data_IF_929826241662
#
_entry.id   IF_929826241662
#
_cell.length_a   1.000
_cell.length_b   1.000
_cell.length_c   1.000
_cell.angle_alpha   90.00
_cell.angle_beta   90.00
_cell.angle_gamma   90.00
#
_symmetry.space_group_name_H-M   'P 1'
#
loop_
_entity.id
_entity.type
_entity.pdbx_description
1 polymer ?
#
# COMPACT_ATOMS: atom_id res chain seq x y z
N UNK A 1 7.67 2.53 13.43
CA UNK A 1 8.24 2.59 14.99
C UNK A 1 7.41 3.42 15.94
N UNK A 2 7.06 3.17 16.85
CA UNK A 2 6.67 4.35 17.81
C UNK A 2 7.73 4.17 19.21
N UNK A 3 7.55 5.72 19.57
CA UNK A 3 8.22 6.21 21.11
C UNK A 3 7.44 5.87 22.11
N UNK A 4 8.12 4.62 22.65
CA UNK A 4 7.02 4.73 23.84
C UNK A 4 8.52 4.62 25.40
N UNK A 5 8.70 5.32 26.32
CA UNK A 5 9.68 5.48 27.13
C UNK A 5 11.23 5.84 26.70
N UNK A 6 10.96 6.76 25.75
CA UNK A 6 12.59 7.11 24.81
C UNK A 6 12.98 5.77 23.93
N UNK A 7 12.51 5.04 23.81
CA UNK A 7 13.47 3.35 23.22
C UNK A 7 12.12 3.79 21.83
N UNK A 8 12.84 3.70 20.44
CA UNK A 8 12.22 2.60 19.71
C UNK A 8 11.83 1.73 19.54
N UNK A 9 10.88 0.98 19.42
CA UNK A 9 10.28 -0.10 19.80
C UNK A 9 9.73 -0.40 18.06
N UNK A 10 9.75 -1.77 17.84
CA UNK A 10 9.11 -2.11 16.50
C UNK A 10 7.92 -3.44 16.63
N UNK A 11 6.51 -2.45 16.03
CA UNK A 11 5.41 -3.05 16.88
C UNK A 11 4.92 -4.75 16.06
N UNK A 12 6.07 -4.92 15.64
CA UNK A 12 5.69 -6.41 14.64
C UNK A 12 6.44 -7.24 15.47
N UNK A 13 7.45 -7.41 16.29
CA UNK A 13 7.50 -8.37 17.00
C UNK A 13 8.39 -7.91 18.26
N UNK A 14 8.13 -6.68 19.05
CA UNK A 14 8.79 -6.06 19.99
C UNK A 14 10.15 -5.69 20.46
N UNK A 15 10.83 -6.06 19.04
CA UNK A 15 12.23 -5.95 19.27
C UNK A 15 12.49 -4.41 19.68
N UNK A 16 13.26 -3.97 20.23
CA UNK A 16 14.46 -2.44 20.37
C UNK A 16 15.46 -2.77 19.25
N UNK A 17 16.23 -2.01 18.23
CA UNK A 17 17.45 -2.33 18.11
C UNK A 17 18.56 -1.62 19.23
N UNK A 18 19.48 -2.14 19.08
CA UNK A 18 20.36 -2.43 20.02
C UNK A 18 21.20 -0.89 19.82
N UNK A 19 21.43 0.24 21.09
CA UNK A 19 22.24 1.52 20.69
C UNK A 19 23.95 1.25 20.85
N UNK A 20 23.76 1.55 19.16
CA UNK A 20 25.47 1.76 18.77
C UNK A 20 26.30 1.32 19.70
N UNK A 21 27.28 0.08 19.17
CA UNK A 21 28.55 0.31 19.35
C UNK A 21 28.82 -0.51 18.08
N UNK A 22 29.58 0.15 17.72
CA UNK A 22 31.10 0.00 16.07
C UNK A 22 31.52 -1.57 16.44
N UNK A 23 31.06 -2.44 15.50
CA UNK A 23 32.06 -3.30 15.11
C UNK A 23 33.34 -3.38 14.17
N UNK A 24 34.62 -4.31 14.56
CA UNK A 24 35.79 -3.64 13.48
C UNK A 24 34.89 -4.47 12.11
N UNK A 25 35.74 -3.57 10.84
CA UNK A 25 36.67 -3.95 9.72
C UNK A 25 35.69 -5.51 8.90
N UNK A 26 35.47 -5.38 8.15
CA UNK A 26 35.08 -6.78 7.23
C UNK A 26 35.06 -6.30 6.17
N UNK A 27 35.95 -6.56 5.07
CA UNK A 27 36.79 -6.60 3.84
C UNK A 27 35.36 -6.43 2.86
N UNK A 28 35.29 -5.25 2.32
CA UNK A 28 34.59 -4.77 0.73
C UNK A 28 35.09 -5.91 -0.70
N UNK A 29 34.52 -7.12 -0.75
CA UNK A 29 34.60 -7.57 -2.13
C UNK A 29 33.68 -6.81 -3.08
N UNK A 30 33.90 -5.55 -3.12
CA UNK A 30 33.42 -4.50 -4.58
C UNK A 30 33.49 -5.14 -5.82
N UNK A 31 33.06 -6.43 -6.78
CA UNK A 31 32.45 -6.28 -7.94
C UNK A 31 32.31 -5.03 -8.44
N UNK A 32 33.27 -4.05 -9.05
CA UNK A 32 33.30 -2.89 -10.25
C UNK A 32 32.72 -4.04 -11.49
N UNK A 33 31.58 -3.74 -11.64
CA UNK A 33 31.40 -4.27 -13.45
C UNK A 33 31.02 -3.15 -13.91
N UNK A 34 32.21 -2.90 -14.81
CA UNK A 34 32.26 -1.51 -15.63
C UNK A 34 31.25 -1.87 -16.33
N UNK A 35 29.95 -0.91 -16.73
CA UNK A 35 29.08 -0.73 -18.12
C UNK A 35 29.50 0.52 -18.36
N UNK A 36 30.68 0.75 -19.29
CA UNK A 36 30.47 2.03 -19.97
C UNK A 36 29.46 1.94 -20.99
N UNK A 37 28.81 3.12 -21.06
CA UNK A 37 27.84 3.75 -22.18
C UNK A 37 26.75 3.32 -22.38
N UNK A 38 25.61 3.54 -20.99
CA UNK A 38 24.22 3.75 -22.11
C UNK A 38 24.07 5.38 -21.65
N UNK A 39 23.82 6.16 -22.81
CA UNK A 39 23.62 7.49 -22.42
C UNK A 39 21.62 6.99 -23.02
N UNK A 40 20.84 6.48 -22.44
CA UNK A 40 19.06 7.02 -22.52
C UNK A 40 19.15 8.09 -21.61
N UNK A 41 19.60 8.91 -22.81
CA UNK A 41 18.69 10.27 -23.25
C UNK A 41 17.28 9.56 -23.31
N UNK A 42 16.09 8.81 -22.88
CA UNK A 42 15.19 8.45 -23.18
C UNK A 42 14.61 10.00 -21.50
N UNK A 43 13.85 10.73 -22.22
CA UNK A 43 13.20 11.60 -22.00
C UNK A 43 11.55 10.52 -22.15
N UNK A 44 11.47 10.03 -20.88
CA UNK A 44 10.25 9.26 -20.50
C UNK A 44 9.06 10.73 -20.47
N UNK A 45 8.47 10.85 -21.73
CA UNK A 45 7.33 11.79 -21.79
C UNK A 45 6.35 11.30 -20.58
N UNK A 46 6.59 12.22 -19.25
CA UNK A 46 5.62 12.06 -18.20
C UNK A 46 4.23 11.28 -19.20
N UNK A 47 3.11 10.98 -18.49
CA UNK A 47 2.27 10.39 -19.62
C UNK A 47 1.03 11.53 -19.05
N UNK A 48 0.61 11.76 -19.90
CA UNK A 48 -0.32 12.96 -19.94
C UNK A 48 -1.39 12.40 -18.55
N UNK A 49 -2.19 13.48 -17.84
CA UNK A 49 -2.91 13.47 -16.95
C UNK A 49 -4.25 12.79 -17.29
N UNK A 50 -4.46 12.61 -18.46
CA UNK A 50 -5.85 11.67 -18.61
C UNK A 50 -5.13 9.95 -18.82
N UNK A 51 -4.06 9.68 -19.84
CA UNK A 51 -3.46 8.58 -19.88
C UNK A 51 -3.22 7.98 -18.22
N UNK A 52 -2.87 8.47 -17.45
CA UNK A 52 -2.89 8.41 -15.74
C UNK A 52 -4.17 8.32 -15.44
N UNK A 53 -5.28 8.94 -15.54
CA UNK A 53 -6.53 8.40 -15.16
C UNK A 53 -7.05 7.45 -15.09
N UNK A 54 -7.05 6.58 -16.84
CA UNK A 54 -7.19 5.62 -17.39
C UNK A 54 -6.47 3.98 -17.12
N UNK A 55 -5.10 4.62 -16.01
CA UNK A 55 -4.52 3.52 -15.20
C UNK A 55 -5.09 3.21 -14.01
N UNK A 56 -4.88 4.28 -13.27
CA UNK A 56 -5.41 5.08 -11.99
C UNK A 56 -6.75 4.20 -11.59
N UNK A 57 -7.67 4.48 -12.66
CA UNK A 57 -9.26 4.17 -11.82
C UNK A 57 -9.56 2.56 -12.18
N UNK A 58 -8.83 1.76 -13.11
CA UNK A 58 -8.88 0.35 -12.38
C UNK A 58 -8.05 0.09 -11.36
N UNK A 59 -7.44 0.53 -11.39
CA UNK A 59 -6.11 0.36 -10.22
C UNK A 59 -6.92 0.47 -8.48
N UNK A 60 -7.24 1.86 -8.40
CA UNK A 60 -8.19 1.72 -7.05
C UNK A 60 -9.28 0.79 -6.73
N UNK A 61 -9.99 0.73 -8.35
CA UNK A 61 -11.00 -0.25 -8.05
C UNK A 61 -10.44 -1.74 -7.71
N UNK A 62 -9.48 -2.16 -7.83
CA UNK A 62 -9.01 -3.78 -7.48
C UNK A 62 -8.48 -3.21 -6.13
N UNK A 63 -7.64 -2.24 -5.95
CA UNK A 63 -7.18 -2.21 -4.12
C UNK A 63 -8.44 -2.42 -3.46
N UNK A 64 -9.21 -1.04 -3.79
CA UNK A 64 -10.87 -0.95 -2.90
C UNK A 64 -11.36 -2.65 -2.77
N UNK A 65 -10.98 -3.55 -3.51
CA UNK A 65 -12.14 -4.83 -3.80
C UNK A 65 -11.09 -5.43 -2.75
N UNK A 66 -9.77 -5.82 -2.46
CA UNK A 66 -8.56 -5.96 -1.58
C UNK A 66 -8.97 -5.45 -0.03
N UNK A 67 -9.09 -4.03 0.10
CA UNK A 67 -9.68 -3.72 1.38
C UNK A 67 -10.61 -4.57 1.74
N UNK A 68 -11.87 -4.32 1.23
CA UNK A 68 -13.53 -4.97 1.01
C UNK A 68 -13.10 -6.30 1.50
N UNK A 69 -11.98 -7.16 0.89
CA UNK A 69 -12.04 -8.42 1.27
C UNK A 69 -11.74 -8.85 2.38
N UNK A 70 -10.34 -7.78 2.76
CA UNK A 70 -9.94 -7.66 4.63
C UNK A 70 -11.00 -7.52 5.50
N UNK A 71 -11.58 -6.30 5.11
CA UNK A 71 -12.93 -5.92 6.06
C UNK A 71 -13.57 -6.96 6.49
N UNK A 72 -14.41 -7.86 5.61
CA UNK A 72 -15.16 -9.39 5.31
C UNK A 72 -14.76 -9.88 6.46
N UNK A 73 -12.94 -10.16 6.26
CA UNK A 73 -12.28 -11.18 7.27
C UNK A 73 -12.78 -10.46 8.61
N UNK A 74 -12.58 -9.57 8.67
CA UNK A 74 -12.69 -8.83 10.36
C UNK A 74 -13.82 -8.68 10.93
N UNK A 75 -15.19 -8.46 10.11
CA UNK A 75 -16.03 -8.86 10.17
C UNK A 75 -16.91 -10.12 11.13
N UNK A 76 -15.88 -10.99 10.29
CA UNK A 76 -16.05 -12.49 11.02
C UNK A 76 -15.54 -12.95 12.12
N UNK A 77 -14.16 -12.15 12.54
CA UNK A 77 -13.65 -12.15 13.32
C UNK A 77 -14.36 -11.34 14.74
N UNK A 78 -14.65 -10.16 14.40
CA UNK A 78 -15.41 -9.10 15.58
C UNK A 78 -16.63 -10.02 15.88
N UNK A 79 -17.26 -10.64 14.97
CA UNK A 79 -18.27 -11.43 15.42
C UNK A 79 -17.90 -12.35 16.35
N UNK A 80 -16.90 -13.03 16.00
CA UNK A 80 -16.58 -14.71 16.63
C UNK A 80 -16.18 -13.59 18.24
N UNK A 81 -15.79 -12.82 18.43
CA UNK A 81 -15.16 -12.11 19.64
C UNK A 81 -16.42 -11.27 20.45
N UNK A 82 -17.67 -11.47 19.98
CA UNK A 82 -19.04 -10.80 20.64
C UNK A 82 -18.92 -9.49 20.68
N UNK A 83 -17.97 -8.97 19.16
CA UNK A 83 -18.34 -7.30 18.89
C UNK A 83 -19.14 -6.94 18.15
N UNK A 84 -20.44 -7.22 18.28
CA UNK A 84 -21.33 -7.20 16.61
C UNK A 84 -21.56 -5.66 16.63
N UNK A 85 -21.48 -4.47 17.14
CA UNK A 85 -21.61 -2.87 17.08
C UNK A 85 -20.30 -2.74 16.07
N UNK A 86 -19.08 -3.23 16.59
CA UNK A 86 -18.06 -3.12 15.81
C UNK A 86 -17.85 -3.63 14.55
N UNK A 87 -18.46 -5.30 14.29
CA UNK A 87 -18.84 -5.90 12.89
C UNK A 87 -19.67 -5.21 11.98
N UNK A 88 -20.73 -4.80 12.59
CA UNK A 88 -22.00 -3.71 11.86
C UNK A 88 -21.05 -2.71 11.17
N UNK A 89 -20.38 -2.29 11.97
CA UNK A 89 -19.52 -0.77 11.80
C UNK A 89 -18.68 -1.13 10.42
N UNK A 90 -17.67 -2.06 10.33
CA UNK A 90 -16.81 -2.65 9.73
C UNK A 90 -17.58 -3.08 7.93
N UNK A 91 -18.38 -3.70 8.40
CA UNK A 91 -19.85 -4.02 7.52
C UNK A 91 -20.26 -3.15 6.30
N UNK A 92 -20.50 -1.92 7.41
CA UNK A 92 -20.93 -1.07 6.36
C UNK A 92 -19.67 -0.16 6.27
N UNK A 93 -18.58 -0.23 6.27
CA UNK A 93 -17.53 0.09 5.26
C UNK A 93 -17.27 -0.40 4.04
N UNK A 94 -17.18 -1.79 4.53
CA UNK A 94 -17.61 -2.57 2.88
C UNK A 94 -18.09 -2.14 1.81
N UNK A 95 -19.59 -1.97 2.17
CA UNK A 95 -20.92 -0.95 1.39
C UNK A 95 -20.39 0.00 0.80
N UNK A 96 -19.69 0.78 1.80
CA UNK A 96 -18.81 2.55 1.24
C UNK A 96 -18.47 1.87 0.27
N UNK A 97 -17.33 1.09 0.73
CA UNK A 97 -16.70 0.45 -0.67
C UNK A 97 -16.75 0.25 -1.33
N UNK A 98 -17.81 -0.85 -1.70
CA UNK A 98 -18.99 -1.50 -2.95
C UNK A 98 -18.98 -0.03 -3.80
N UNK A 99 -20.06 1.10 -2.87
CA UNK A 99 -20.51 2.07 -3.71
C UNK A 99 -19.30 2.90 -4.47
N UNK A 100 -18.22 3.45 -3.48
CA UNK A 100 -17.13 4.04 -4.09
C UNK A 100 -16.76 3.63 -5.47
N UNK A 101 -16.63 2.09 -5.33
CA UNK A 101 -16.09 1.30 -6.69
C UNK A 101 -16.90 1.54 -7.79
N UNK A 102 -18.67 1.39 -7.51
CA UNK A 102 -19.53 1.90 -8.47
C UNK A 102 -19.40 3.35 -9.17
N UNK A 103 -18.70 4.11 -8.58
CA UNK A 103 -18.48 5.13 -9.11
C UNK A 103 -17.30 5.55 -9.96
N UNK A 104 -16.26 4.84 -9.05
CA UNK A 104 -15.31 4.62 -10.14
C UNK A 104 -14.93 4.07 -11.15
N UNK A 105 -15.89 3.20 -11.59
CA UNK A 105 -16.42 2.45 -12.77
C UNK A 105 -17.12 3.50 -13.76
N UNK A 106 -17.96 4.46 -12.99
CA UNK A 106 -18.62 5.26 -14.10
C UNK A 106 -18.11 6.60 -14.38
N UNK A 107 -16.76 6.49 -13.65
CA UNK A 107 -15.98 8.00 -14.06
C UNK A 107 -15.34 7.29 -15.37
N UNK A 108 -14.54 5.82 -15.22
CA UNK A 108 -13.98 5.58 -16.16
C UNK A 108 -14.36 4.95 -17.26
N UNK A 109 -15.81 4.54 -17.33
CA UNK A 109 -16.97 4.76 -18.72
C UNK A 109 -17.32 5.85 -19.19
N UNK A 110 -17.01 7.05 -18.40
CA UNK A 110 -17.03 8.23 -18.80
C UNK A 110 -15.80 8.60 -19.54
N UNK A 111 -14.51 8.32 -19.40
CA UNK A 111 -13.55 8.50 -20.15
C UNK A 111 -13.33 7.89 -21.16
N UNK A 112 -14.30 6.43 -21.84
CA UNK A 112 -13.99 5.63 -22.53
C UNK A 112 -15.02 6.01 -23.91
N UNK A 113 -16.06 6.90 -23.08
CA UNK A 113 -17.33 7.47 -24.07
C UNK A 113 -16.98 8.73 -24.70
N UNK A 114 -15.70 9.71 -24.25
CA UNK A 114 -15.00 10.92 -25.04
C UNK A 114 -14.91 10.34 -26.15
#
# INVERSE_FOLDING_TARGET
MVLINGQATCLSCGATPPLDTDPPEHEEHHHHHHHAGHVHEETKAEPDDLTKLRILLPHWIEHNEEHAAGFRRWVAKARALGREKTAQRIEEAVERMAACNQALRAALEGLERE
#
